data_IF_744828886001
#
_entry.id   IF_744828886001
#
_cell.length_a   1.000
_cell.length_b   1.000
_cell.length_c   1.000
_cell.angle_alpha   90.00
_cell.angle_beta   90.00
_cell.angle_gamma   90.00
#
_symmetry.space_group_name_H-M   'P 1'
#
loop_
_entity.id
_entity.type
_entity.pdbx_description
1 polymer ?
#
# COMPACT_ATOMS: atom_id res chain seq x y z
N UNK A 1 56.38 -36.16 -21.16
CA UNK A 1 55.34 -36.73 -22.31
C UNK A 1 55.24 -38.32 -21.87
N UNK A 2 53.77 -38.90 -22.02
CA UNK A 2 53.31 -39.58 -23.26
C UNK A 2 51.77 -38.87 -23.49
N UNK A 3 51.94 -38.42 -24.63
CA UNK A 3 51.15 -38.80 -25.76
C UNK A 3 49.51 -38.89 -25.89
N UNK A 4 48.74 -38.06 -26.85
CA UNK A 4 47.57 -38.30 -27.51
C UNK A 4 46.94 -39.62 -27.32
N UNK A 5 45.71 -39.80 -27.69
CA UNK A 5 44.67 -40.79 -28.01
C UNK A 5 43.38 -40.36 -27.96
N UNK A 6 43.06 -40.08 -29.40
CA UNK A 6 41.61 -40.82 -30.26
C UNK A 6 40.21 -40.05 -29.45
N UNK A 7 39.45 -39.07 -30.21
CA UNK A 7 38.33 -38.78 -29.90
C UNK A 7 37.52 -40.19 -30.68
N UNK A 8 36.10 -40.01 -30.22
CA UNK A 8 35.15 -41.24 -30.78
C UNK A 8 34.25 -39.63 -31.71
N UNK A 9 33.71 -40.72 -32.86
CA UNK A 9 32.84 -39.96 -33.95
C UNK A 9 31.62 -39.28 -33.36
N UNK A 10 31.40 -38.75 -33.98
CA UNK A 10 30.00 -38.16 -34.23
C UNK A 10 28.87 -39.30 -34.90
N UNK A 11 27.63 -39.41 -33.61
CA UNK A 11 26.55 -39.88 -33.83
C UNK A 11 25.81 -38.98 -34.21
N UNK A 12 24.80 -38.68 -35.19
CA UNK A 12 23.86 -37.88 -35.18
C UNK A 12 22.91 -37.91 -35.16
N UNK A 13 22.02 -37.38 -34.21
CA UNK A 13 20.67 -37.82 -33.43
C UNK A 13 20.28 -36.53 -34.72
N UNK A 14 18.50 -37.07 -35.21
CA UNK A 14 17.85 -36.20 -36.55
C UNK A 14 16.91 -35.98 -34.63
N UNK A 15 17.17 -34.55 -33.74
CA UNK A 15 16.08 -33.75 -33.38
C UNK A 15 15.36 -33.25 -34.13
N UNK A 16 14.24 -33.20 -33.84
CA UNK A 16 12.81 -32.70 -34.65
C UNK A 16 13.04 -31.03 -33.75
N UNK A 17 13.37 -30.03 -34.33
CA UNK A 17 13.04 -28.77 -33.81
C UNK A 17 12.11 -28.47 -33.60
N UNK A 18 11.33 -28.82 -31.84
CA UNK A 18 9.99 -28.18 -31.47
C UNK A 18 10.57 -26.46 -31.67
N UNK A 19 9.66 -26.03 -32.26
CA UNK A 19 9.37 -24.53 -32.44
C UNK A 19 9.03 -24.08 -31.37
N UNK A 20 9.89 -23.66 -30.29
CA UNK A 20 9.25 -22.76 -29.01
C UNK A 20 8.19 -21.61 -29.36
N UNK A 21 7.00 -21.81 -29.47
CA UNK A 21 5.97 -20.70 -29.11
C UNK A 21 6.99 -19.73 -28.31
N UNK A 22 6.70 -18.73 -29.10
CA UNK A 22 7.01 -17.44 -28.46
C UNK A 22 5.60 -17.31 -27.78
N UNK A 23 5.56 -16.96 -26.77
CA UNK A 23 4.56 -16.13 -25.99
C UNK A 23 4.81 -15.54 -25.71
N UNK A 24 3.60 -13.97 -26.72
CA UNK A 24 3.55 -12.67 -26.78
C UNK A 24 3.84 -12.68 -25.27
N UNK A 25 4.47 -11.23 -24.77
CA UNK A 25 4.71 -11.11 -23.67
C UNK A 25 3.27 -10.23 -23.10
N UNK A 26 2.63 -10.10 -22.27
CA UNK A 26 1.46 -9.64 -21.61
C UNK A 26 1.40 -8.42 -21.99
N UNK A 27 -0.05 -8.20 -22.64
CA UNK A 27 -0.30 -6.83 -23.03
C UNK A 27 -0.46 -5.86 -22.04
N UNK A 28 0.88 -4.77 -22.01
CA UNK A 28 0.55 -3.51 -21.09
C UNK A 28 -0.64 -3.03 -21.01
N UNK A 29 -1.60 -3.05 -22.11
CA UNK A 29 -2.65 -2.48 -22.32
C UNK A 29 -3.82 -3.01 -21.47
N UNK A 30 -4.68 -2.47 -19.96
CA UNK A 30 -5.32 -2.97 -19.60
C UNK A 30 -6.68 -3.85 -20.21
N UNK A 31 -7.52 -4.73 -19.94
CA UNK A 31 -8.49 -5.53 -20.89
C UNK A 31 -9.61 -4.13 -20.63
N UNK A 32 -10.53 -4.46 -21.68
CA UNK A 32 -11.88 -3.66 -21.83
C UNK A 32 -12.41 -3.55 -20.53
N UNK A 33 -13.10 -2.54 -20.44
CA UNK A 33 -13.80 -2.82 -18.98
C UNK A 33 -15.24 -4.06 -19.26
N UNK A 34 -15.72 -4.32 -18.18
CA UNK A 34 -16.74 -5.36 -18.20
C UNK A 34 -17.95 -4.78 -18.47
N UNK A 35 -18.62 -5.03 -19.45
CA UNK A 35 -19.73 -4.24 -19.79
C UNK A 35 -21.10 -4.12 -19.04
N UNK A 36 -22.02 -3.52 -19.55
CA UNK A 36 -22.97 -3.27 -18.60
C UNK A 36 -23.50 -4.49 -17.98
N UNK A 37 -23.84 -4.99 -16.59
CA UNK A 37 -24.08 -5.95 -16.13
C UNK A 37 -23.42 -6.58 -15.17
N UNK A 38 -22.14 -6.45 -15.05
CA UNK A 38 -21.17 -6.68 -14.27
C UNK A 38 -21.19 -5.23 -12.78
N UNK A 39 -21.97 -5.72 -12.00
CA UNK A 39 -21.53 -4.69 -10.92
C UNK A 39 -20.95 -5.72 -9.55
N UNK A 40 -20.53 -5.08 -8.88
CA UNK A 40 -20.13 -5.76 -7.70
C UNK A 40 -21.14 -5.85 -6.75
N UNK A 41 -22.27 -4.78 -6.71
CA UNK A 41 -22.92 -4.89 -5.61
C UNK A 41 -23.92 -6.52 -6.11
N UNK A 42 -23.41 -6.83 -6.89
CA UNK A 42 -24.28 -7.83 -7.31
C UNK A 42 -23.52 -9.56 -6.86
N UNK A 43 -22.74 -9.08 -6.11
CA UNK A 43 -21.51 -10.46 -6.09
C UNK A 43 -22.09 -10.86 -4.94
N UNK A 44 -22.33 -12.16 -4.46
CA UNK A 44 -22.08 -12.51 -2.99
C UNK A 44 -20.72 -13.69 -2.90
N UNK A 45 -20.41 -13.34 -1.45
CA UNK A 45 -19.48 -13.59 -1.17
C UNK A 45 -19.50 -15.01 -0.66
N UNK A 46 -18.52 -16.26 -0.42
CA UNK A 46 -19.09 -17.40 -0.03
C UNK A 46 -17.43 -17.81 0.48
N UNK A 47 -17.32 -17.58 2.30
CA UNK A 47 -16.45 -18.22 2.68
C UNK A 47 -16.03 -19.73 2.54
N UNK A 48 -15.04 -19.86 3.03
CA UNK A 48 -13.89 -21.54 2.80
C UNK A 48 -15.13 -22.71 4.41
N UNK A 49 -15.96 -21.82 4.68
CA UNK A 49 -17.37 -22.60 5.73
C UNK A 49 -18.22 -23.04 4.48
N UNK A 50 -18.71 -22.15 3.50
CA UNK A 50 -19.88 -22.27 2.73
C UNK A 50 -20.78 -20.97 3.03
N UNK A 51 -20.60 -20.42 4.30
CA UNK A 51 -21.59 -19.15 4.16
C UNK A 51 -21.50 -18.17 3.38
N UNK A 52 -22.83 -17.91 3.17
CA UNK A 52 -22.87 -17.17 2.14
C UNK A 52 -23.32 -15.73 3.07
N UNK A 53 -22.63 -14.34 2.28
CA UNK A 53 -22.73 -13.60 3.07
C UNK A 53 -23.81 -12.66 1.97
N UNK A 54 -25.16 -12.37 2.46
CA UNK A 54 -26.32 -11.41 1.45
C UNK A 54 -25.84 -9.99 1.24
N UNK A 55 -26.22 -9.93 0.10
CA UNK A 55 -25.78 -8.38 -0.28
C UNK A 55 -26.23 -7.46 0.14
N UNK A 56 -25.72 -6.55 1.13
CA UNK A 56 -26.14 -5.52 2.10
C UNK A 56 -26.42 -4.23 1.45
N UNK A 57 -27.39 -3.79 0.49
CA UNK A 57 -28.55 -2.84 0.32
C UNK A 57 -27.26 -2.06 -0.83
N UNK A 58 -26.12 -2.03 -1.45
CA UNK A 58 -26.10 -1.41 -2.93
C UNK A 58 -24.84 -0.64 -2.26
N UNK A 59 -24.60 0.75 -3.09
CA UNK A 59 -23.93 1.58 -2.70
C UNK A 59 -24.68 2.48 -2.12
N UNK A 60 -23.80 2.86 -1.08
CA UNK A 60 -25.14 4.50 -0.22
C UNK A 60 -24.25 5.80 -1.43
N UNK A 61 -25.64 6.56 -1.58
CA UNK A 61 -25.78 7.36 -1.94
C UNK A 61 -24.41 8.64 -1.26
N UNK A 62 -23.43 9.46 -1.85
CA UNK A 62 -22.62 10.26 -0.93
C UNK A 62 -21.58 9.57 -0.19
N UNK A 63 -21.32 8.24 -0.17
CA UNK A 63 -20.51 7.81 0.88
C UNK A 63 -19.28 6.87 -0.15
N UNK A 64 -17.87 7.05 0.14
CA UNK A 64 -16.72 7.05 -0.63
C UNK A 64 -16.04 5.72 0.54
N UNK A 65 -15.32 4.67 -0.41
CA UNK A 65 -13.97 4.21 0.32
C UNK A 65 -12.95 4.05 -0.40
N UNK A 66 -12.20 4.85 1.02
CA UNK A 66 -11.06 4.94 0.62
C UNK A 66 -9.88 4.19 1.54
N UNK A 67 -8.62 3.75 0.64
CA UNK A 67 -8.43 2.80 1.55
C UNK A 67 -6.74 3.45 1.13
N UNK A 68 -5.64 3.07 2.57
CA UNK A 68 -4.49 3.22 2.66
C UNK A 68 -3.27 2.76 1.62
N UNK A 69 -2.68 3.16 0.61
CA UNK A 69 -1.60 2.19 -0.20
C UNK A 69 0.05 3.08 0.42
N UNK A 70 0.50 1.36 0.71
CA UNK A 70 2.01 1.64 0.95
C UNK A 70 2.87 1.67 0.15
N UNK A 71 3.71 2.58 -0.43
CA UNK A 71 4.51 2.73 -1.22
C UNK A 71 6.16 2.18 -1.25
N UNK A 72 5.87 1.81 -0.48
CA UNK A 72 7.52 1.00 0.16
C UNK A 72 7.57 -0.22 0.24
N UNK A 73 6.30 -1.04 0.37
CA UNK A 73 6.33 -2.86 0.76
C UNK A 73 6.79 -3.29 -0.71
N UNK A 74 7.70 -4.29 -0.62
CA UNK A 74 8.43 -5.15 -1.45
C UNK A 74 9.52 -4.39 -2.32
N UNK A 75 10.88 -3.89 -1.51
CA UNK A 75 11.86 -2.98 -2.03
C UNK A 75 11.83 -2.09 -2.91
N UNK A 76 11.27 -1.10 -2.87
CA UNK A 76 12.21 0.16 -3.24
C UNK A 76 13.40 0.86 -2.36
N UNK A 77 13.47 0.29 -1.49
CA UNK A 77 14.68 1.11 -0.54
C UNK A 77 15.55 -0.38 -0.20
N UNK A 78 14.98 -1.21 -0.33
CA UNK A 78 16.09 -2.79 0.78
C UNK A 78 16.07 -3.42 -0.30
N UNK A 79 17.52 -4.24 -0.11
CA UNK A 79 18.39 -5.20 -1.00
C UNK A 79 18.07 -7.07 -0.81
N UNK A 80 17.16 -6.97 -0.19
CA UNK A 80 16.78 -8.88 0.41
C UNK A 80 15.17 -8.77 1.05
N UNK A 81 15.22 -10.21 0.72
CA UNK A 81 14.22 -10.93 0.98
C UNK A 81 13.88 -12.28 2.34
N UNK A 82 13.54 -11.15 3.66
CA UNK A 82 13.91 -11.90 4.83
C UNK A 82 12.25 -12.23 5.06
N UNK A 83 12.48 -13.53 5.05
CA UNK A 83 10.90 -14.51 5.23
C UNK A 83 11.22 -15.32 6.62
N UNK A 84 9.95 -14.48 7.45
CA UNK A 84 10.53 -14.66 8.83
C UNK A 84 9.92 -15.92 9.15
N UNK A 85 8.69 -16.49 8.73
CA UNK A 85 8.61 -17.98 8.71
C UNK A 85 9.83 -18.80 8.29
N UNK A 86 10.42 -18.64 7.09
CA UNK A 86 11.17 -20.12 6.32
C UNK A 86 12.31 -19.46 7.24
N UNK A 87 12.86 -18.38 7.75
CA UNK A 87 13.82 -18.19 8.63
C UNK A 87 13.91 -19.14 9.78
N UNK A 88 12.37 -18.84 10.47
CA UNK A 88 12.24 -19.57 12.35
C UNK A 88 12.12 -21.08 11.84
N UNK A 89 11.49 -21.27 10.60
CA UNK A 89 11.28 -23.23 10.22
C UNK A 89 12.97 -23.72 10.07
N UNK A 90 13.68 -23.10 9.65
CA UNK A 90 14.87 -23.75 9.22
C UNK A 90 16.01 -23.84 10.30
N UNK A 91 16.36 -22.29 10.70
CA UNK A 91 16.80 -21.76 11.86
C UNK A 91 16.79 -21.66 13.11
N UNK A 92 15.26 -21.85 13.41
CA UNK A 92 15.10 -21.58 15.06
C UNK A 92 14.57 -20.41 15.12
N UNK A 93 14.15 -19.61 16.13
CA UNK A 93 13.71 -18.66 16.70
C UNK A 93 14.99 -18.02 17.29
N UNK A 94 16.19 -18.19 18.02
CA UNK A 94 17.21 -18.09 18.43
C UNK A 94 18.03 -16.95 16.59
N UNK A 95 18.19 -17.35 15.48
CA UNK A 95 18.40 -17.37 14.68
C UNK A 95 17.61 -15.87 13.92
N UNK A 96 16.11 -15.91 14.49
CA UNK A 96 14.84 -15.06 13.76
C UNK A 96 15.19 -13.17 14.65
N UNK A 97 15.74 -13.62 15.75
CA UNK A 97 16.06 -12.81 16.51
C UNK A 97 16.91 -11.84 17.23
N UNK A 98 17.89 -12.65 16.77
CA UNK A 98 19.66 -12.59 17.07
C UNK A 98 19.78 -11.12 15.80
N UNK A 99 20.46 -10.58 16.38
CA UNK A 99 21.04 -9.48 15.15
C UNK A 99 22.78 -9.67 14.66
N UNK A 100 23.08 -10.56 14.87
CA UNK A 100 23.81 -10.91 13.81
C UNK A 100 24.44 -11.66 13.10
N UNK A 101 23.16 -12.21 12.49
CA UNK A 101 22.62 -13.33 11.57
C UNK A 101 22.87 -12.49 9.87
N UNK A 102 23.91 -12.65 9.04
CA UNK A 102 23.28 -13.04 7.58
C UNK A 102 22.10 -12.65 7.37
N UNK A 103 21.32 -13.93 7.77
CA UNK A 103 20.49 -14.82 7.54
C UNK A 103 18.83 -13.91 8.22
N UNK A 104 19.36 -13.02 9.01
CA UNK A 104 17.93 -12.36 9.69
C UNK A 104 18.72 -11.18 10.07
N UNK A 105 19.20 -10.16 9.20
CA UNK A 105 19.70 -9.08 10.39
C UNK A 105 19.06 -7.87 10.25
N UNK A 106 19.66 -7.40 11.61
CA UNK A 106 19.14 -6.44 11.95
C UNK A 106 18.93 -5.35 11.06
N UNK A 107 17.78 -4.24 11.24
CA UNK A 107 17.60 -3.02 10.68
C UNK A 107 16.80 -3.23 9.06
N UNK A 108 16.70 -4.62 8.62
CA UNK A 108 16.11 -5.11 7.79
C UNK A 108 14.57 -5.64 7.56
N UNK A 109 13.81 -5.55 6.51
CA UNK A 109 12.64 -6.03 6.66
C UNK A 109 12.43 -7.26 6.51
N UNK A 110 11.51 -7.72 7.63
CA UNK A 110 11.04 -9.11 7.36
C UNK A 110 9.80 -9.59 7.29
N UNK A 111 9.51 -9.99 6.42
CA UNK A 111 8.38 -10.87 6.08
C UNK A 111 7.64 -11.57 6.83
N UNK A 112 6.56 -12.11 7.09
CA UNK A 112 5.63 -13.15 7.80
C UNK A 112 5.38 -14.19 7.04
N UNK A 113 5.36 -14.19 5.31
CA UNK A 113 5.01 -15.11 4.55
C UNK A 113 5.32 -13.96 3.19
N UNK A 114 5.13 -15.46 2.52
CA UNK A 114 5.34 -14.97 0.75
C UNK A 114 3.70 -14.67 0.38
N UNK A 115 3.98 -13.67 -0.19
CA UNK A 115 2.53 -12.90 -0.90
C UNK A 115 1.71 -13.77 -1.74
N UNK A 116 1.21 -13.54 -2.46
CA UNK A 116 -0.01 -14.42 -3.41
C UNK A 116 0.86 -14.91 -4.82
N UNK A 117 1.22 -13.62 -5.08
CA UNK A 117 1.90 -13.17 -6.02
C UNK A 117 3.60 -12.73 -5.62
N UNK A 118 4.30 -13.85 -4.85
CA UNK A 118 5.13 -14.01 -4.64
C UNK A 118 5.79 -12.54 -4.47
N UNK A 119 7.43 -12.83 -3.71
CA UNK A 119 8.00 -11.22 -3.50
C UNK A 119 8.32 -10.81 -4.35
N UNK A 120 8.04 -9.72 -4.51
CA UNK A 120 7.64 -8.35 -5.44
C UNK A 120 7.82 -7.33 -5.59
N UNK A 121 8.59 -6.07 -6.25
CA UNK A 121 8.56 -4.85 -6.29
C UNK A 121 7.71 -3.96 -6.01
N UNK A 122 8.03 -3.21 -5.40
CA UNK A 122 6.48 -2.00 -5.37
C UNK A 122 6.01 -1.12 -6.83
N UNK A 123 6.72 -1.30 -7.67
CA UNK A 123 7.42 -0.86 -8.80
C UNK A 123 7.28 -2.08 -9.61
N UNK A 124 6.52 -3.26 -9.43
CA UNK A 124 5.94 -4.52 -10.20
C UNK A 124 4.55 -3.91 -11.62
N UNK A 125 4.90 -3.71 -12.29
CA UNK A 125 3.67 -3.12 -13.02
C UNK A 125 3.10 -4.51 -13.45
N UNK A 126 2.77 -5.95 -13.18
CA UNK A 126 1.85 -6.40 -13.03
C UNK A 126 1.15 -6.77 -11.84
N UNK A 127 1.85 -6.78 -10.91
CA UNK A 127 1.28 -6.66 -9.69
C UNK A 127 0.71 -5.38 -9.25
N UNK A 128 0.84 -4.60 -9.59
CA UNK A 128 0.14 -3.00 -9.01
C UNK A 128 -1.06 -2.75 -10.14
N UNK A 129 -1.11 -3.63 -11.81
CA UNK A 129 -2.03 -4.12 -12.19
C UNK A 129 -3.46 -4.47 -11.58
N UNK A 130 -2.78 -5.95 -11.28
CA UNK A 130 -4.19 -7.29 -10.23
C UNK A 130 -4.28 -6.45 -9.37
N UNK A 131 -3.20 -5.82 -8.81
CA UNK A 131 -3.77 -4.67 -7.17
C UNK A 131 -5.17 -3.53 -7.76
N UNK A 132 -5.12 -3.04 -8.64
CA UNK A 132 -5.75 -1.81 -9.44
C UNK A 132 -7.09 -2.84 -9.47
N UNK A 133 -7.12 -3.76 -10.14
CA UNK A 133 -8.06 -4.66 -10.60
C UNK A 133 -8.95 -4.99 -9.24
N UNK A 134 -8.11 -5.59 -8.28
CA UNK A 134 -8.83 -5.92 -7.20
C UNK A 134 -9.60 -4.89 -6.63
N UNK A 135 -8.82 -3.82 -6.29
CA UNK A 135 -9.44 -2.77 -6.04
C UNK A 135 -10.97 -1.92 -6.88
N UNK A 136 -10.97 -2.23 -7.98
CA UNK A 136 -12.20 -1.49 -8.57
C UNK A 136 -13.20 -2.42 -8.18
N UNK A 137 -12.60 -3.84 -8.88
CA UNK A 137 -13.22 -4.89 -8.36
C UNK A 137 -13.97 -4.54 -6.70
N UNK A 138 -13.24 -4.19 -5.59
CA UNK A 138 -14.09 -4.22 -4.48
C UNK A 138 -14.99 -2.66 -4.31
N UNK A 139 -15.09 -1.87 -5.19
CA UNK A 139 -15.49 -0.66 -5.21
C UNK A 139 -14.77 0.48 -4.44
N UNK A 140 -13.43 0.26 -4.57
CA UNK A 140 -12.54 1.27 -3.63
C UNK A 140 -12.75 2.42 -4.75
N UNK A 141 -12.72 3.76 -3.81
CA UNK A 141 -13.21 4.93 -4.41
C UNK A 141 -11.98 5.76 -4.94
N UNK A 142 -11.01 5.30 -3.76
CA UNK A 142 -9.78 6.19 -4.00
C UNK A 142 -8.72 5.60 -3.14
N UNK A 143 -7.35 5.90 -3.19
CA UNK A 143 -6.10 5.21 -2.55
C UNK A 143 -5.66 6.52 -1.93
N UNK A 144 -4.94 6.60 -0.46
CA UNK A 144 -4.34 7.00 0.21
C UNK A 144 -2.77 6.55 0.18
N UNK A 145 -2.17 7.28 -1.00
CA UNK A 145 -0.97 6.98 -0.46
C UNK A 145 -0.01 7.40 0.56
N UNK A 146 0.81 6.69 1.79
CA UNK A 146 0.94 6.41 2.63
C UNK A 146 2.68 7.34 2.22
N UNK A 147 3.03 8.85 2.43
CA UNK A 147 4.25 9.47 2.80
C UNK A 147 4.78 10.38 3.82
N UNK A 148 4.00 9.44 5.08
CA UNK A 148 4.13 9.91 6.27
C UNK A 148 5.37 10.23 6.61
N UNK A 149 6.61 9.38 6.58
CA UNK A 149 8.07 9.03 6.41
C UNK A 149 8.63 10.11 6.02
N UNK A 150 8.25 11.08 5.40
CA UNK A 150 8.82 12.43 4.26
C UNK A 150 9.73 11.75 2.96
N UNK A 151 9.23 10.53 2.70
CA UNK A 151 9.84 9.62 1.87
C UNK A 151 8.51 9.30 0.70
N UNK A 152 8.78 10.12 -0.36
CA UNK A 152 7.71 9.95 -1.25
C UNK A 152 7.38 9.27 -2.60
N UNK A 153 8.81 8.42 -2.57
CA UNK A 153 8.44 6.96 -3.89
C UNK A 153 7.91 6.90 -4.92
N UNK A 154 8.83 8.13 -5.52
CA UNK A 154 8.78 9.02 -6.59
C UNK A 154 8.41 8.19 -7.79
N UNK A 155 9.26 6.98 -7.94
CA UNK A 155 9.20 5.77 -8.92
C UNK A 155 7.81 4.92 -8.90
N UNK A 156 7.67 4.89 -7.58
CA UNK A 156 6.44 3.55 -7.30
C UNK A 156 4.90 4.70 -7.41
N UNK A 157 4.94 5.61 -7.00
CA UNK A 157 3.28 6.75 -7.36
C UNK A 157 3.08 6.74 -8.41
N UNK A 158 4.39 7.33 -9.49
CA UNK A 158 4.23 7.98 -10.58
C UNK A 158 3.99 6.72 -11.77
N UNK A 159 4.42 5.38 -11.23
CA UNK A 159 3.56 4.10 -11.96
C UNK A 159 2.35 4.09 -11.59
N UNK A 160 1.63 3.82 -10.58
CA UNK A 160 0.61 3.62 -10.59
C UNK A 160 -0.16 4.51 -10.96
N UNK A 161 -0.07 6.22 -10.85
CA UNK A 161 -0.91 6.94 -11.06
C UNK A 161 -0.66 6.56 -12.50
N UNK A 162 0.35 6.72 -13.38
CA UNK A 162 0.18 6.06 -14.73
C UNK A 162 -0.99 5.15 -14.87
N UNK A 163 -1.07 3.70 -14.04
CA UNK A 163 -1.36 2.54 -14.57
C UNK A 163 -3.12 3.11 -14.05
N UNK A 164 -3.50 3.66 -13.30
CA UNK A 164 -4.72 4.00 -12.95
C UNK A 164 -4.82 4.64 -14.12
N UNK A 165 -4.18 5.86 -14.73
CA UNK A 165 -4.94 6.35 -15.71
C UNK A 165 -5.18 5.63 -17.18
N UNK A 166 -4.26 4.16 -16.97
CA UNK A 166 -4.81 3.58 -18.50
C UNK A 166 -6.13 2.96 -18.28
N UNK A 167 -6.25 2.42 -17.20
CA UNK A 167 -7.64 1.84 -16.26
C UNK A 167 -8.95 3.26 -16.57
N UNK A 168 -8.32 4.02 -16.03
CA UNK A 168 -9.74 5.27 -16.47
C UNK A 168 -9.75 5.26 -18.05
N UNK A 169 -8.69 5.42 -19.28
CA UNK A 169 -9.03 5.96 -20.15
C UNK A 169 -9.67 4.46 -20.69
N UNK A 170 -9.30 3.13 -20.18
CA UNK A 170 -9.74 2.05 -20.72
C UNK A 170 -11.80 1.81 -20.55
N UNK A 171 -12.13 2.41 -19.66
CA UNK A 171 -13.73 3.03 -19.36
C UNK A 171 -13.67 2.67 -18.14
N UNK A 172 -12.76 1.76 -17.03
CA UNK A 172 -12.59 1.32 -15.60
C UNK A 172 -12.98 2.34 -14.80
N UNK A 173 -14.17 2.17 -14.06
CA UNK A 173 -13.93 3.20 -12.51
C UNK A 173 -12.60 2.74 -11.63
N UNK A 174 -11.30 2.75 -11.84
CA UNK A 174 -10.32 2.99 -11.37
C UNK A 174 -10.11 4.10 -10.24
N UNK A 175 -9.61 3.55 -8.68
CA UNK A 175 -9.85 4.12 -7.88
C UNK A 175 -8.82 5.79 -7.93
N UNK A 176 -9.39 6.80 -7.81
CA UNK A 176 -8.31 7.88 -7.35
C UNK A 176 -7.49 8.05 -6.17
N UNK A 177 -6.46 9.18 -6.86
CA UNK A 177 -5.02 9.20 -5.36
C UNK A 177 -5.59 10.63 -4.84
N UNK A 178 -5.02 10.12 -3.70
CA UNK A 178 -4.67 11.26 -2.38
C UNK A 178 -3.20 11.23 -1.88
N UNK A 179 -2.51 11.98 -1.07
CA UNK A 179 -1.38 11.85 -0.49
C UNK A 179 -1.24 11.87 1.07
N UNK A 180 -0.94 11.34 1.79
CA UNK A 180 -1.19 11.84 3.16
C UNK A 180 0.44 11.73 4.20
N UNK A 181 0.73 13.07 4.11
CA UNK A 181 2.04 13.72 4.80
C UNK A 181 1.86 13.60 6.60
N UNK A 182 3.06 13.96 7.11
CA UNK A 182 3.33 13.35 8.24
C UNK A 182 4.50 14.22 9.14
N UNK A 183 5.31 13.75 8.83
CA UNK A 183 6.97 14.29 8.94
C UNK A 183 7.29 14.71 8.44
N UNK A 184 7.84 16.25 8.24
CA UNK A 184 8.32 17.56 7.56
C UNK A 184 6.68 17.23 6.49
N UNK A 185 6.20 17.49 7.11
CA UNK A 185 4.73 17.27 5.94
C UNK A 185 4.97 18.73 5.43
N UNK A 186 4.74 19.80 5.85
CA UNK A 186 4.92 21.10 4.62
C UNK A 186 5.99 20.92 3.45
N UNK A 187 7.27 20.53 3.78
CA UNK A 187 8.16 19.65 2.63
C UNK A 187 8.04 18.94 1.59
N UNK A 188 7.01 18.08 2.52
CA UNK A 188 6.76 16.81 1.62
C UNK A 188 5.38 17.24 0.65
N UNK A 189 4.39 18.03 1.12
CA UNK A 189 3.89 18.65 0.44
C UNK A 189 3.98 19.30 -0.50
N UNK A 190 4.81 20.04 -0.33
CA UNK A 190 5.56 21.43 -1.61
C UNK A 190 6.17 20.13 -2.19
N UNK A 191 6.99 19.10 -1.90
CA UNK A 191 7.59 18.54 -3.05
C UNK A 191 6.32 17.89 -3.86
N UNK A 192 5.37 17.37 -3.17
CA UNK A 192 4.20 16.45 -4.09
C UNK A 192 3.48 17.67 -5.00
N UNK A 193 3.44 18.72 -4.86
CA UNK A 193 2.85 19.95 -5.07
C UNK A 193 3.69 20.25 -6.66
N UNK A 194 5.23 20.45 -6.39
CA UNK A 194 6.19 20.65 -7.58
C UNK A 194 5.62 19.50 -8.63
N UNK A 195 6.04 18.25 -7.84
CA UNK A 195 6.49 17.14 -8.91
C UNK A 195 4.78 16.56 -10.08
N UNK A 196 3.99 16.42 -8.66
CA UNK A 196 2.84 16.16 -9.48
C UNK A 196 1.23 16.73 -9.93
N UNK A 197 1.62 17.55 -8.98
CA UNK A 197 0.31 18.84 -9.40
C UNK A 197 0.28 19.82 -10.52
N UNK A 198 1.67 20.67 -9.73
CA UNK A 198 1.94 21.57 -11.38
C UNK A 198 2.57 21.20 -12.52
N UNK A 199 3.11 20.07 -12.38
CA UNK A 199 3.58 19.18 -13.16
C UNK A 199 2.36 18.49 -14.11
N UNK A 200 1.27 18.64 -13.75
CA UNK A 200 0.25 18.17 -14.28
C UNK A 200 0.39 17.13 -14.55
N UNK A 201 0.26 15.73 -13.77
CA UNK A 201 1.08 14.42 -13.73
C UNK A 201 -0.30 13.51 -13.62
N UNK A 202 -0.67 13.06 -15.06
CA UNK A 202 -1.75 12.17 -14.75
C UNK A 202 -3.10 13.00 -13.74
N UNK A 203 -3.59 13.90 -14.17
CA UNK A 203 -4.65 14.80 -13.14
C UNK A 203 -6.34 14.00 -13.11
N UNK A 204 -6.18 13.08 -14.52
CA UNK A 204 -7.74 12.29 -13.97
C UNK A 204 -7.22 11.52 -12.87
N UNK A 205 -6.21 11.39 -12.23
CA UNK A 205 -6.20 10.10 -11.11
C UNK A 205 -5.81 10.86 -10.16
N UNK A 206 -6.46 12.14 -9.54
CA UNK A 206 -6.52 13.25 -8.42
C UNK A 206 -7.89 13.14 -7.92
N UNK A 207 -8.09 12.64 -6.56
CA UNK A 207 -9.41 12.55 -5.95
C UNK A 207 -9.43 13.80 -5.65
N UNK A 208 -10.87 14.42 -5.87
CA UNK A 208 -11.18 15.91 -6.02
C UNK A 208 -12.29 15.57 -4.70
N UNK A 209 -12.32 16.92 -3.63
CA UNK A 209 -13.22 16.96 -2.35
C UNK A 209 -13.27 18.87 -2.89
N UNK A 210 -14.52 18.92 -2.82
CA UNK A 210 -15.46 19.98 -3.67
C UNK A 210 -14.13 21.10 -4.54
N UNK A 211 -14.06 19.93 -5.55
CA UNK A 211 -13.26 20.46 -6.95
C UNK A 211 -12.16 20.37 -7.11
N UNK A 212 -11.74 20.15 -5.63
CA UNK A 212 -10.33 20.62 -5.60
C UNK A 212 -9.08 19.55 -5.33
N UNK A 213 -7.95 19.20 -5.46
CA UNK A 213 -7.27 17.71 -5.08
C UNK A 213 -7.11 17.67 -3.58
N UNK A 214 -7.43 16.36 -2.92
CA UNK A 214 -7.13 16.60 -1.70
C UNK A 214 -5.76 16.03 -1.22
N UNK A 215 -5.25 16.63 -0.57
CA UNK A 215 -4.01 16.25 0.30
C UNK A 215 -4.10 16.19 2.34
N UNK A 216 -3.35 15.84 2.51
CA UNK A 216 -3.62 15.41 4.34
C UNK A 216 -2.30 16.11 4.61
N UNK A 217 -2.02 17.25 5.35
CA UNK A 217 -0.65 18.09 5.03
C UNK A 217 -1.20 18.94 6.71
N UNK A 218 -0.04 19.58 7.60
CA UNK A 218 -0.08 20.54 8.25
C UNK A 218 0.51 21.74 7.39
N UNK A 219 -0.41 22.84 8.16
CA UNK A 219 -0.38 23.98 7.60
C UNK A 219 0.60 24.58 8.30
N UNK A 220 0.10 24.76 9.98
CA UNK A 220 1.01 24.96 10.76
C UNK A 220 2.34 24.38 10.74
N UNK A 221 3.11 25.79 10.87
CA UNK A 221 4.62 25.14 10.82
C UNK A 221 5.63 25.11 11.96
N UNK A 222 4.80 25.56 13.50
CA UNK A 222 5.43 24.86 14.54
C UNK A 222 5.24 23.69 14.81
N UNK A 223 3.79 23.20 14.15
CA UNK A 223 3.15 22.11 14.51
C UNK A 223 4.03 20.89 13.71
N UNK A 224 4.21 21.24 12.38
CA UNK A 224 5.56 20.27 11.42
C UNK A 224 6.39 19.99 12.00
N UNK A 225 7.42 21.42 12.56
CA UNK A 225 8.48 21.48 13.81
C UNK A 225 8.43 20.19 14.41
N UNK A 226 7.58 20.30 15.20
CA UNK A 226 7.26 19.47 16.17
C UNK A 226 7.47 18.12 16.15
N UNK A 227 6.24 17.67 15.16
CA UNK A 227 6.44 16.31 14.40
C UNK A 227 7.50 15.90 13.77
N UNK A 228 7.95 16.83 13.45
CA UNK A 228 9.45 15.96 12.62
C UNK A 228 10.42 15.51 13.81
N UNK A 229 10.72 16.38 14.96
CA UNK A 229 11.46 15.80 15.98
C UNK A 229 12.63 16.52 15.62
N UNK A 230 12.85 17.39 14.70
CA UNK A 230 14.13 17.72 13.87
C UNK A 230 14.44 19.11 14.68
N UNK A 231 15.22 19.90 15.39
CA UNK A 231 15.30 20.63 16.40
C UNK A 231 16.01 22.32 14.76
N UNK A 232 16.73 21.57 14.10
CA UNK A 232 16.90 22.15 12.82
C UNK A 232 16.08 22.54 11.84
N UNK A 233 14.92 21.63 11.72
CA UNK A 233 13.89 21.91 10.61
C UNK A 233 13.17 23.04 10.73
N UNK A 234 13.07 24.21 9.54
CA UNK A 234 12.41 25.05 9.81
C UNK A 234 12.04 25.73 8.50
N UNK A 235 10.69 24.56 8.15
CA UNK A 235 9.61 25.13 7.20
C UNK A 235 9.08 26.57 6.83
N UNK A 236 9.05 26.48 5.56
CA UNK A 236 8.79 27.94 5.57
C UNK A 236 6.85 27.57 5.51
N UNK A 237 6.01 28.24 5.72
CA UNK A 237 4.63 28.17 5.10
C UNK A 237 4.43 28.22 4.19
N UNK A 238 3.59 27.55 3.94
CA UNK A 238 2.63 26.76 2.35
C UNK A 238 2.38 28.22 1.77
N UNK A 239 2.41 28.45 0.26
CA UNK A 239 2.44 29.27 -0.22
C UNK A 239 0.60 29.96 -0.43
N UNK A 240 0.05 31.17 -0.66
CA UNK A 240 -1.15 31.09 -0.75
C UNK A 240 -1.85 30.43 -2.53
N UNK A 241 -1.03 30.13 -2.82
CA UNK A 241 -1.20 29.04 -4.36
C UNK A 241 -1.28 27.68 -4.29
N UNK A 242 -0.57 27.71 -3.23
CA UNK A 242 -0.94 26.02 -2.29
C UNK A 242 -1.98 25.91 -1.76
N UNK A 243 -2.20 27.11 -1.01
CA UNK A 243 -3.28 26.84 0.02
C UNK A 243 -4.72 26.82 -1.14
N UNK A 244 -4.89 27.61 -1.86
CA UNK A 244 -6.04 27.80 -2.56
C UNK A 244 -6.15 26.40 -3.83
N UNK A 245 -5.24 25.94 -4.00
CA UNK A 245 -5.13 24.81 -5.11
C UNK A 245 -6.11 23.46 -4.60
N UNK A 246 -5.40 23.21 -3.21
CA UNK A 246 -5.70 21.95 -2.62
C UNK A 246 -6.93 22.06 -1.65
N UNK A 247 -7.60 20.78 -1.53
CA UNK A 247 -8.53 20.70 -0.30
C UNK A 247 -7.57 19.87 0.72
N UNK A 248 -7.39 20.92 1.54
CA UNK A 248 -6.56 20.16 2.81
C UNK A 248 -6.95 19.53 3.82
N UNK A 249 -6.44 18.29 4.43
CA UNK A 249 -7.41 17.98 5.55
C UNK A 249 -5.96 17.93 6.40
N UNK A 250 -6.64 18.00 7.61
CA UNK A 250 -5.05 18.16 9.13
C UNK A 250 -4.87 16.26 8.99
N UNK A 251 -3.60 16.30 9.43
CA UNK A 251 -3.22 14.44 9.56
C UNK A 251 -3.55 14.36 11.09
N UNK A 252 -4.31 13.10 11.28
CA UNK A 252 -4.72 13.23 12.91
C UNK A 252 -4.08 11.47 13.00
N UNK A 253 -2.75 11.82 13.85
CA UNK A 253 -2.02 10.62 14.29
C UNK A 253 -3.08 10.06 15.56
N UNK A 254 -2.81 8.62 15.94
CA UNK A 254 -2.99 8.18 16.96
C UNK A 254 -2.65 8.46 18.27
N UNK A 255 -1.40 9.17 18.63
CA UNK A 255 -1.14 9.53 19.77
C UNK A 255 -0.99 11.00 20.13
N UNK A 256 -1.60 11.94 18.67
CA UNK A 256 -1.59 13.55 19.30
C UNK A 256 -2.42 13.76 19.72
N UNK A 257 -2.81 15.48 19.63
CA UNK A 257 -4.06 15.58 20.48
C UNK A 257 -5.25 15.50 19.52
N UNK A 258 -6.41 14.79 19.94
CA UNK A 258 -7.30 14.80 18.81
C UNK A 258 -8.33 15.79 18.11
N UNK A 259 -7.96 16.16 16.80
CA UNK A 259 -9.09 17.02 16.08
C UNK A 259 -10.57 15.77 15.38
N UNK A 260 -11.07 16.38 15.56
CA UNK A 260 -12.79 15.87 15.13
C UNK A 260 -12.52 16.25 13.68
N UNK A 261 -12.19 17.40 12.93
CA UNK A 261 -11.81 17.27 11.70
C UNK A 261 -10.34 16.57 11.14
N UNK A 262 -9.78 16.20 11.68
CA UNK A 262 -8.53 15.37 11.36
C UNK A 262 -8.58 13.95 10.24
N UNK A 263 -8.12 14.21 9.43
CA UNK A 263 -8.06 12.37 8.92
C UNK A 263 -7.21 11.70 9.77
N UNK A 264 -7.66 10.99 9.84
CA UNK A 264 -7.58 9.73 10.88
C UNK A 264 -6.25 8.65 9.92
N UNK A 265 -5.17 8.76 10.30
CA UNK A 265 -4.17 7.48 9.86
C UNK A 265 -4.41 6.24 10.85
N UNK A 266 -3.70 5.42 10.99
CA UNK A 266 -4.34 3.60 11.17
C UNK A 266 -4.45 4.27 13.01
N UNK A 267 -5.53 3.60 13.02
CA UNK A 267 -5.71 3.85 14.92
C UNK A 267 -5.69 2.60 15.08
N UNK A 268 -4.76 2.92 16.41
CA UNK A 268 -4.80 1.83 17.49
C UNK A 268 -5.33 2.05 18.91
N UNK A 269 -6.06 3.12 19.14
CA UNK A 269 -6.89 3.07 20.19
C UNK A 269 -8.13 2.78 20.43
N UNK A 270 -8.43 2.33 21.22
CA UNK A 270 -10.12 1.51 21.37
C UNK A 270 -11.01 2.38 22.55
N UNK A 271 -11.81 2.68 22.85
CA UNK A 271 -12.27 2.90 21.59
C UNK A 271 -12.31 3.58 19.82
N UNK A 272 -12.23 3.75 19.33
CA UNK A 272 -11.82 4.35 17.89
C UNK A 272 -12.29 5.72 17.73
N UNK A 273 -11.42 6.72 17.94
CA UNK A 273 -12.20 8.50 18.08
C UNK A 273 -13.10 8.16 16.70
N UNK A 274 -14.24 9.02 16.80
CA UNK A 274 -14.71 9.14 15.65
C UNK A 274 -14.39 10.87 15.17
N UNK A 275 -14.41 10.67 13.55
CA UNK A 275 -13.98 11.60 13.16
C UNK A 275 -15.38 12.56 12.18
N UNK A 276 -15.65 13.65 12.00
CA UNK A 276 -16.19 14.72 10.89
C UNK A 276 -16.18 13.85 10.06
N UNK A 277 -17.21 13.27 9.57
CA UNK A 277 -17.59 12.60 8.13
C UNK A 277 -16.60 11.41 7.63
N UNK A 278 -15.59 11.18 8.71
CA UNK A 278 -14.80 9.82 8.37
C UNK A 278 -15.19 8.61 9.13
N UNK A 279 -15.21 7.57 9.19
CA UNK A 279 -15.47 6.54 9.73
C UNK A 279 -14.04 5.65 9.52
N UNK A 280 -13.08 5.82 10.32
CA UNK A 280 -11.54 4.74 10.30
C UNK A 280 -11.93 3.09 10.27
N UNK A 281 -11.55 2.28 9.27
CA UNK A 281 -11.96 0.87 10.04
C UNK A 281 -10.38 0.74 9.43
N UNK A 282 -9.68 0.13 10.51
CA UNK A 282 -8.10 -0.38 10.66
C UNK A 282 -8.15 -1.34 10.93
N UNK A 283 -7.74 -2.31 9.95
CA UNK A 283 -7.36 -3.86 10.52
C UNK A 283 -5.64 -4.49 10.93
N UNK A 284 -5.22 -3.20 11.41
CA UNK A 284 -3.57 -3.09 11.64
C UNK A 284 -4.07 -2.39 13.18
N UNK A 285 -3.48 -2.86 13.92
CA UNK A 285 -3.17 -2.38 15.70
C UNK A 285 -1.83 -2.58 16.14
N UNK A 286 -1.30 -1.54 16.58
CA UNK A 286 0.17 -1.13 17.38
C UNK A 286 0.54 -2.29 18.24
N UNK A 287 1.24 -3.04 18.71
CA UNK A 287 1.75 -4.23 19.64
C UNK A 287 0.78 -3.52 20.89
N UNK A 288 -0.02 -4.27 21.96
CA UNK A 288 -0.45 -4.16 23.04
C UNK A 288 -1.28 -3.41 22.68
N UNK A 289 -1.65 -2.93 21.88
CA UNK A 289 -3.60 -2.19 21.48
C UNK A 289 -4.13 -3.18 21.03
N UNK A 290 -5.40 -3.31 21.69
CA UNK A 290 -6.41 -4.74 21.29
C UNK A 290 -7.50 -4.28 20.22
N UNK A 291 -7.39 -4.86 19.02
CA UNK A 291 -8.93 -4.73 18.42
C UNK A 291 -10.84 -4.94 19.15
N UNK A 292 -10.64 -5.96 20.03
CA UNK A 292 -11.44 -5.96 20.43
C UNK A 292 -11.09 -6.47 22.05
N UNK A 293 -11.84 -6.20 23.42
CA UNK A 293 -12.10 -7.00 24.84
C UNK A 293 -12.98 -8.26 24.22
N UNK A 294 -11.96 -9.10 24.98
CA UNK A 294 -12.86 -10.58 25.22
C UNK A 294 -13.40 -10.72 26.65
N UNK A 295 -14.65 -11.04 26.95
CA UNK A 295 -14.77 -11.30 28.26
C UNK A 295 -14.58 -12.66 28.18
N UNK A 296 -14.30 -13.67 27.51
CA UNK A 296 -14.35 -15.11 27.75
C UNK A 296 -12.54 -15.00 27.98
N UNK A 297 -12.18 -14.28 28.00
CA UNK A 297 -11.00 -14.65 28.28
C UNK A 297 -9.88 -13.76 29.53
N UNK A 298 -9.42 -14.80 30.23
CA UNK A 298 -9.09 -14.48 31.86
C UNK A 298 -7.83 -12.49 31.20
N UNK A 299 -8.00 -11.45 31.96
CA UNK A 299 -6.84 -10.60 31.72
C UNK A 299 -7.58 -9.69 30.62
N UNK A 300 -8.70 -9.76 30.27
CA UNK A 300 -8.99 -9.05 28.76
C UNK A 300 -8.33 -8.85 27.88
N UNK A 301 -7.38 -10.47 27.30
CA UNK A 301 -6.48 -10.50 26.51
C UNK A 301 -7.66 -10.34 24.75
N UNK A 302 -6.49 -9.87 23.97
CA UNK A 302 -7.31 -9.61 22.95
C UNK A 302 -7.45 -10.58 21.70
N UNK A 303 -8.35 -10.51 20.93
CA UNK A 303 -8.17 -11.15 19.58
C UNK A 303 -7.62 -10.13 18.83
N UNK A 304 -6.48 -10.06 17.90
CA UNK A 304 -5.78 -9.69 17.32
C UNK A 304 -4.59 -10.42 16.58
N UNK A 305 -4.10 -9.85 15.42
CA UNK A 305 -2.64 -10.25 15.12
C UNK A 305 -1.22 -9.18 15.59
N UNK A 306 -0.68 -9.94 16.10
CA UNK A 306 0.57 -9.35 17.09
C UNK A 306 0.27 -9.33 18.79
N UNK A 307 -0.62 -9.85 19.07
CA UNK A 307 -0.45 -9.86 20.48
C UNK A 307 0.03 -11.20 20.91
N UNK A 308 1.08 -11.31 21.42
CA UNK A 308 1.08 -12.86 22.34
C UNK A 308 1.04 -12.86 23.78
N UNK A 309 -0.09 -13.44 24.50
CA UNK A 309 -0.38 -12.97 26.06
C UNK A 309 0.62 -13.61 26.19
N UNK A 310 1.84 -14.59 26.12
CA UNK A 310 2.28 -15.58 26.86
C UNK A 310 3.71 -14.92 26.81
N UNK A 311 4.30 -13.87 26.79
CA UNK A 311 5.13 -12.76 26.30
C UNK A 311 5.30 -12.03 27.26
#
# INVERSE_FOLDING_TARGET
SPTLSSSPSATSLNGSEQTAQVTEAPSTTPPASPGEGYNVNNVVGVDQFGRTFDVIGGEREGKQVGMFYFLWLGQPLFSGVYDATKIYNEYGEDVLFHETSDISPEGQFHFWGEPLYGYYNSSDDYVIRKHIELLITAGVDFLVFDTTNAVTYDTVYQKIMKIIDEYLQAGWDAPKVAFYTHSYSIQTANKLYENVYKANYYPNTWYLVDGKPLIMAYTDTEKDKAVSGDANYNPEPLSQEFLDFFTIMRPQWPDEQYYADGFPWLEWKYPQPEHSGIMNVSVASHPGVPFSFSITRPGWLNWGRGYNPIT
#
